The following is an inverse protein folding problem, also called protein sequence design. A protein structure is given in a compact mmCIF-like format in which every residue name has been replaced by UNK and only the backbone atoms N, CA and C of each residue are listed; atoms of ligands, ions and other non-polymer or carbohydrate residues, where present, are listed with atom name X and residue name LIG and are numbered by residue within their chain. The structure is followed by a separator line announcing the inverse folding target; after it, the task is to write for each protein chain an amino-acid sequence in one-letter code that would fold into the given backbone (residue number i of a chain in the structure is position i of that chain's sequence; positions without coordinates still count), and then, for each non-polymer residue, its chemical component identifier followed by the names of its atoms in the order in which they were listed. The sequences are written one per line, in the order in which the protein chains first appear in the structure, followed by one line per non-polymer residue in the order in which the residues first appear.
data_IF_771857544572
#
_entry.id   IF_771857544572
#
_cell.length_a   1.000
_cell.length_b   1.000
_cell.length_c   1.000
_cell.angle_alpha   90.00
_cell.angle_beta   90.00
_cell.angle_gamma   90.00
#
_symmetry.space_group_name_H-M   'P 1'
#
loop_
_entity.id
_entity.type
_entity.pdbx_description
1 polymer ?
#
# COMPACT_ATOMS: atom_id res chain seq x y z
N UNK A 1 12.21 8.32 4.53
CA UNK A 1 13.37 8.19 2.95
C UNK A 1 12.36 9.76 2.38
N UNK A 2 13.68 10.00 1.62
CA UNK A 2 12.80 11.37 0.60
C UNK A 2 12.18 10.70 -0.60
N UNK A 3 10.83 11.36 -0.97
CA UNK A 3 10.56 11.25 -2.11
C UNK A 3 10.99 11.20 -3.78
N UNK A 4 12.58 11.63 -3.09
CA UNK A 4 13.24 11.19 -5.02
C UNK A 4 14.06 10.73 -4.56
N UNK A 5 14.30 10.04 -3.88
CA UNK A 5 14.81 8.54 -3.66
C UNK A 5 13.71 7.23 -4.91
N UNK A 6 12.84 7.07 -3.97
CA UNK A 6 11.93 5.86 -4.88
C UNK A 6 11.77 5.91 -5.99
N UNK A 7 11.79 7.26 -6.97
CA UNK A 7 11.79 7.22 -8.09
C UNK A 7 13.38 7.34 -8.92
N UNK A 8 14.27 6.50 -8.59
CA UNK A 8 15.56 7.08 -9.10
C UNK A 8 15.85 7.10 -10.70
N UNK A 9 16.62 7.47 -11.18
CA UNK A 9 17.02 7.82 -12.82
C UNK A 9 16.83 6.24 -13.34
N UNK A 10 18.00 5.47 -12.64
CA UNK A 10 17.94 3.83 -13.58
C UNK A 10 16.74 3.15 -13.00
N UNK A 11 15.48 3.45 -12.29
CA UNK A 11 14.19 3.06 -12.40
C UNK A 11 13.40 3.61 -13.64
N UNK A 12 13.59 5.10 -13.76
CA UNK A 12 12.46 5.49 -14.74
C UNK A 12 13.17 5.57 -16.31
N UNK A 13 14.69 4.68 -16.66
CA UNK A 13 15.07 4.56 -16.98
C UNK A 13 14.58 2.98 -18.00
N UNK A 14 13.72 2.22 -17.08
CA UNK A 14 13.28 1.14 -17.26
C UNK A 14 12.02 1.40 -18.02
N UNK A 15 11.53 2.02 -18.55
CA UNK A 15 10.11 2.40 -18.50
C UNK A 15 10.22 2.98 -20.03
N UNK A 16 10.14 2.35 -21.30
CA UNK A 16 10.24 2.54 -22.48
C UNK A 16 9.14 3.76 -22.91
N UNK A 17 7.88 3.44 -22.50
CA UNK A 17 6.63 4.36 -23.05
C UNK A 17 5.94 5.14 -21.53
N UNK A 18 5.34 6.40 -21.75
CA UNK A 18 4.20 6.48 -20.73
C UNK A 18 3.45 6.20 -20.32
N UNK A 19 2.93 5.31 -21.07
CA UNK A 19 1.92 4.09 -20.88
C UNK A 19 2.22 2.89 -19.94
N UNK A 20 3.31 2.38 -20.13
CA UNK A 20 4.31 1.66 -18.89
C UNK A 20 4.51 2.10 -17.71
N UNK A 21 4.84 3.48 -17.90
CA UNK A 21 5.10 4.29 -16.65
C UNK A 21 3.28 4.35 -15.77
N UNK A 22 2.64 4.91 -16.82
CA UNK A 22 1.02 5.21 -15.77
C UNK A 22 0.83 3.76 -16.01
N UNK A 23 0.68 2.95 -16.22
CA UNK A 23 0.26 1.82 -15.73
C UNK A 23 0.88 1.15 -14.54
N UNK A 24 2.05 1.32 -14.40
CA UNK A 24 2.73 0.58 -12.99
C UNK A 24 2.69 1.71 -11.76
N UNK A 25 2.60 3.23 -12.29
CA UNK A 25 1.82 4.21 -11.13
C UNK A 25 0.34 3.49 -10.82
N UNK A 26 -0.39 3.29 -11.68
CA UNK A 26 -1.87 2.67 -11.43
C UNK A 26 -1.42 1.56 -10.85
N UNK A 27 -0.79 0.60 -10.91
CA UNK A 27 -0.97 -0.82 -10.18
C UNK A 27 -0.39 0.20 -8.81
N UNK A 28 0.81 0.56 -8.68
CA UNK A 28 1.39 1.36 -7.39
C UNK A 28 0.16 1.71 -6.42
N UNK A 29 -0.07 2.79 -7.48
CA UNK A 29 -1.51 3.76 -6.60
C UNK A 29 -2.76 2.78 -5.89
N UNK A 30 -3.05 2.28 -6.99
CA UNK A 30 -4.38 1.03 -6.49
C UNK A 30 -4.20 0.08 -5.40
N UNK A 31 -3.00 -0.75 -6.39
CA UNK A 31 -2.64 -1.80 -5.15
C UNK A 31 -2.29 -1.71 -3.80
N UNK A 32 -0.63 -1.17 -3.71
CA UNK A 32 0.08 -0.93 -2.45
C UNK A 32 -0.53 0.60 -1.65
N UNK A 33 -0.75 1.26 -2.72
CA UNK A 33 -1.57 2.57 -1.90
C UNK A 33 -2.55 2.61 -1.29
N UNK A 34 -3.33 1.76 -1.44
CA UNK A 34 -4.84 1.57 -1.36
C UNK A 34 -5.08 0.41 -0.17
N UNK A 35 -4.16 -0.48 -0.51
CA UNK A 35 -4.33 -1.51 0.77
C UNK A 35 -3.34 -1.03 2.07
N UNK A 36 -2.33 -0.05 1.63
CA UNK A 36 -1.89 0.42 3.07
C UNK A 36 -2.34 1.72 3.63
N UNK A 37 -3.56 2.22 3.05
CA UNK A 37 -4.48 3.49 3.55
C UNK A 37 -5.13 2.22 4.24
N UNK A 38 -5.79 1.33 3.82
CA UNK A 38 -6.71 0.87 4.19
C UNK A 38 -6.40 -0.21 5.81
N UNK A 39 -5.49 -0.27 5.57
CA UNK A 39 -4.28 -0.89 6.61
C UNK A 39 -4.46 -0.24 7.84
N UNK A 40 -4.44 1.28 7.85
CA UNK A 40 -3.99 2.26 8.41
C UNK A 40 -4.84 2.56 8.96
N UNK A 41 -6.50 2.44 8.56
CA UNK A 41 -7.85 2.92 9.14
C UNK A 41 -7.96 1.44 9.66
N UNK A 42 -7.99 0.43 9.37
CA UNK A 42 -7.89 -0.51 10.30
C UNK A 42 -6.90 -0.54 11.60
N UNK A 43 -5.67 0.17 11.61
CA UNK A 43 -4.77 0.10 12.40
C UNK A 43 -5.57 1.02 14.03
N UNK A 44 -6.10 2.15 12.98
CA UNK A 44 -7.17 2.98 13.78
C UNK A 44 -7.88 2.72 14.50
N UNK A 45 -8.84 1.70 13.71
CA UNK A 45 -10.45 1.53 14.32
C UNK A 45 -10.26 0.48 14.92
N UNK A 46 -9.06 -0.33 15.40
CA UNK A 46 -8.72 -1.26 16.33
C UNK A 46 -7.87 -0.72 17.47
N UNK A 47 -7.16 0.48 17.39
CA UNK A 47 -6.32 0.59 18.23
C UNK A 47 -5.14 -0.07 18.54
N UNK A 48 -4.76 -1.07 17.64
CA UNK A 48 -3.36 -1.89 17.97
C UNK A 48 -3.14 -2.12 16.71
N UNK A 49 -2.21 -2.53 16.69
CA UNK A 49 -1.24 -3.22 15.32
C UNK A 49 -1.27 -4.22 15.19
N UNK A 50 -1.02 -4.61 13.69
CA UNK A 50 -1.03 -6.25 13.30
C UNK A 50 0.14 -7.00 14.12
N UNK A 51 -0.66 -8.22 14.56
CA UNK A 51 0.40 -8.35 15.85
C UNK A 51 0.37 -8.36 17.59
N UNK A 52 -0.16 -7.20 17.12
CA UNK A 52 0.05 -6.60 18.75
C UNK A 52 -0.76 -7.01 19.64
N UNK A 53 -0.25 -7.26 21.02
CA UNK A 53 -1.49 -7.62 22.09
C UNK A 53 -3.00 -6.63 22.27
N UNK A 54 -3.96 -7.31 21.74
CA UNK A 54 -5.09 -6.60 22.02
C UNK A 54 -5.55 -6.61 22.99
N UNK A 55 -6.48 -5.32 23.34
CA UNK A 55 -7.52 -5.10 24.58
C UNK A 55 -9.14 -5.62 24.53
N UNK A 56 -9.05 -5.66 23.19
CA UNK A 56 -10.67 -5.62 22.72
C UNK A 56 -10.72 -7.02 22.21
N UNK A 57 -12.24 -7.07 21.83
CA UNK A 57 -13.04 -8.47 20.90
C UNK A 57 -12.89 -8.40 19.98
N UNK A 58 -12.76 -7.41 19.26
CA UNK A 58 -12.53 -7.44 17.74
C UNK A 58 -11.35 -8.03 17.37
N UNK A 59 -11.16 -8.71 16.23
CA UNK A 59 -9.67 -9.56 15.74
C UNK A 59 -9.58 -9.21 14.21
N UNK A 60 -8.39 -9.24 13.69
CA UNK A 60 -8.58 -9.15 12.26
C UNK A 60 -8.51 -10.56 11.50
N UNK A 61 -9.17 -10.60 10.26
CA UNK A 61 -9.67 -11.81 9.65
C UNK A 61 -9.37 -12.02 8.65
N UNK A 62 -7.68 -11.05 8.17
CA UNK A 62 -6.99 -11.87 7.20
C UNK A 62 -7.87 -10.76 5.92
N UNK A 63 -7.77 -10.74 4.54
CA UNK A 63 -8.09 -9.83 3.59
C UNK A 63 -8.72 -10.41 2.51
N UNK A 64 -9.87 -9.60 2.10
CA UNK A 64 -11.33 -10.25 1.11
C UNK A 64 -10.69 -9.52 -0.90
N UNK A 65 -10.60 -10.17 -1.41
CA UNK A 65 -10.82 -9.42 -2.54
C UNK A 65 -11.81 -9.09 -2.73
N UNK A 66 -12.34 -7.42 -3.03
CA UNK A 66 -13.49 -7.01 -3.52
C UNK A 66 -13.85 -7.78 -5.54
N UNK A 67 -14.65 -8.49 -5.38
CA UNK A 67 -15.24 -9.54 -7.26
C UNK A 67 -15.14 -7.94 -7.73
#
# INVERSE_FOLDING_TARGET
MKKEELFNDDFLKQFKTGDELNGFLKELQQKRGIEKMLDGELDGHLDYEKHQKRKGENSRNGHSKKK
#
